data_IF_393361387592
#
_entry.id   IF_393361387592
#
_cell.length_a   1.000
_cell.length_b   1.000
_cell.length_c   1.000
_cell.angle_alpha   90.00
_cell.angle_beta   90.00
_cell.angle_gamma   90.00
#
_symmetry.space_group_name_H-M   'P 1'
#
loop_
_entity.id
_entity.type
_entity.pdbx_description
1 polymer ?
#
# COMPACT_ATOMS: atom_id res chain seq x y z
N UNK A 1 -17.49 -9.02 -1.18
CA UNK A 1 -16.27 -8.97 -0.71
C UNK A 1 -16.25 -10.16 -1.98
N UNK A 2 -15.89 -9.90 -3.19
CA UNK A 2 -15.41 -10.41 -4.31
C UNK A 2 -14.28 -11.44 -4.42
N UNK A 3 -13.71 -12.14 -4.82
CA UNK A 3 -12.52 -12.78 -5.54
C UNK A 3 -12.00 -11.94 -6.91
N UNK A 4 -10.75 -10.78 -6.54
CA UNK A 4 -10.84 -10.04 -7.67
C UNK A 4 -11.13 -8.26 -7.20
N UNK A 5 -11.74 -8.35 -6.03
CA UNK A 5 -11.63 -6.62 -5.49
C UNK A 5 -10.49 -5.96 -5.36
N UNK A 6 -9.80 -5.04 -5.92
CA UNK A 6 -8.68 -4.19 -5.70
C UNK A 6 -8.54 -3.88 -4.72
N UNK A 7 -7.45 -4.44 -3.95
CA UNK A 7 -6.78 -3.35 -2.40
C UNK A 7 -7.17 -2.32 -2.02
N UNK A 8 -6.98 -1.74 -3.35
CA UNK A 8 -7.19 -0.01 -3.05
C UNK A 8 -8.47 0.14 -2.81
N UNK A 9 -9.94 -0.21 -3.29
CA UNK A 9 -10.90 -0.17 -2.95
C UNK A 9 -11.00 -0.35 -1.68
N UNK A 10 -11.07 -1.63 -1.15
CA UNK A 10 -10.61 -2.22 0.40
C UNK A 10 -10.49 -1.07 0.92
N UNK A 11 -8.66 -0.40 1.07
CA UNK A 11 -8.49 0.50 1.67
C UNK A 11 -9.08 1.49 1.88
N UNK A 12 -9.79 2.04 0.56
CA UNK A 12 -10.61 3.43 0.13
C UNK A 12 -11.52 3.41 1.36
N UNK A 13 -12.46 2.11 1.37
CA UNK A 13 -13.63 2.05 2.26
C UNK A 13 -13.29 1.75 3.70
N UNK A 14 -12.01 1.21 4.15
CA UNK A 14 -11.56 1.48 5.53
C UNK A 14 -11.17 2.85 5.67
N UNK A 15 -11.04 3.58 5.07
CA UNK A 15 -10.70 5.33 5.08
C UNK A 15 -9.00 5.65 4.71
N UNK A 16 -8.72 5.03 4.79
CA UNK A 16 -7.29 5.15 4.23
C UNK A 16 -7.36 6.39 3.04
N UNK A 17 -6.70 7.39 3.00
CA UNK A 17 -6.22 8.26 1.88
C UNK A 17 -5.51 7.66 0.93
N UNK A 18 -5.54 8.82 0.07
CA UNK A 18 -5.43 8.44 -1.29
C UNK A 18 -4.65 9.98 -1.74
N UNK A 19 -3.82 10.68 -1.84
CA UNK A 19 -3.46 11.94 -2.23
C UNK A 19 -2.62 11.55 -4.19
N UNK A 20 -1.30 11.44 -3.88
CA UNK A 20 -0.58 11.09 -4.74
C UNK A 20 -0.80 9.77 -5.85
N UNK A 21 -1.23 9.22 -5.34
CA UNK A 21 -0.78 7.51 -6.11
C UNK A 21 0.44 6.97 -6.45
N UNK A 22 1.21 8.07 -6.60
CA UNK A 22 2.59 7.95 -7.57
C UNK A 22 3.43 7.62 -6.60
N UNK A 23 3.11 6.87 -5.22
CA UNK A 23 4.36 6.79 -4.05
C UNK A 23 5.20 7.49 -3.41
N UNK A 24 5.12 9.13 -3.46
CA UNK A 24 5.34 9.86 -3.20
C UNK A 24 5.54 10.62 -1.66
N UNK A 25 4.25 10.66 -1.44
CA UNK A 25 3.54 11.36 -0.09
C UNK A 25 3.53 10.81 0.49
N UNK A 26 3.40 9.58 1.17
CA UNK A 26 3.16 8.91 2.22
C UNK A 26 1.18 9.13 2.72
N UNK A 27 0.52 9.49 1.79
CA UNK A 27 -0.78 9.82 2.84
C UNK A 27 -1.30 8.35 2.82
N UNK A 28 -1.19 7.24 1.83
CA UNK A 28 -1.86 5.78 2.24
C UNK A 28 -0.69 5.02 2.96
N UNK A 29 0.06 5.25 3.49
CA UNK A 29 1.04 4.10 4.56
C UNK A 29 0.05 3.74 5.41
N UNK A 30 0.33 2.16 5.18
CA UNK A 30 -0.66 1.23 5.87
C UNK A 30 0.20 0.20 6.48
N UNK A 31 0.23 -0.60 7.77
CA UNK A 31 1.06 -1.36 8.56
C UNK A 31 1.02 -2.81 7.53
N UNK A 32 1.23 -4.30 7.42
CA UNK A 32 0.81 -4.99 6.82
C UNK A 32 1.14 -6.19 8.15
N UNK A 33 0.15 -6.65 8.84
CA UNK A 33 0.21 -7.30 10.22
C UNK A 33 0.43 -8.29 9.23
N UNK A 34 -0.15 -9.20 8.96
CA UNK A 34 -0.13 -10.49 7.98
C UNK A 34 -0.66 -10.30 6.78
N UNK A 35 0.19 -11.54 5.76
CA UNK A 35 -0.56 -11.78 4.37
C UNK A 35 0.38 -10.82 3.17
N UNK A 36 1.61 -10.61 3.69
CA UNK A 36 2.09 -9.58 2.90
C UNK A 36 2.73 -9.60 1.65
N UNK A 37 3.14 -11.56 1.76
CA UNK A 37 3.45 -12.58 0.46
C UNK A 37 1.92 -12.35 -0.60
N UNK A 38 1.06 -11.99 -0.34
CA UNK A 38 -0.23 -11.88 -1.47
C UNK A 38 -0.21 -10.27 -1.64
N UNK A 39 1.14 -9.59 -1.78
CA UNK A 39 1.25 -7.80 -2.47
C UNK A 39 2.04 -8.17 -3.50
N UNK A 40 1.94 -7.40 -4.11
CA UNK A 40 3.04 -7.06 -5.02
C UNK A 40 4.23 -6.80 -4.38
N UNK A 41 5.63 -6.92 -4.94
CA UNK A 41 6.66 -6.69 -4.66
C UNK A 41 7.01 -4.84 -4.81
N UNK A 42 7.58 -4.61 -3.51
CA UNK A 42 7.52 -3.23 -3.98
C UNK A 42 8.27 -2.00 -4.61
N UNK A 43 7.80 -1.28 -5.00
CA UNK A 43 8.62 -0.27 -6.34
C UNK A 43 9.50 0.52 -5.53
N UNK A 44 10.15 0.95 -6.53
CA UNK A 44 11.17 1.87 -6.37
C UNK A 44 10.89 2.93 -5.45
N UNK A 45 10.07 3.49 -6.03
CA UNK A 45 9.65 4.65 -5.34
C UNK A 45 9.25 4.53 -3.86
N UNK A 46 8.48 3.61 -3.87
CA UNK A 46 7.89 2.80 -2.53
C UNK A 46 9.34 2.32 -1.66
N UNK A 47 10.32 2.00 -2.24
CA UNK A 47 11.56 1.46 -1.52
C UNK A 47 12.14 2.99 -0.98
N UNK A 48 12.36 3.56 -1.72
CA UNK A 48 12.96 5.48 -1.52
C UNK A 48 12.19 6.04 -0.76
N UNK A 49 11.00 5.76 -0.77
CA UNK A 49 10.01 6.58 0.51
C UNK A 49 9.92 5.92 2.12
N UNK A 50 10.17 5.04 2.20
CA UNK A 50 9.84 4.05 3.35
C UNK A 50 11.49 3.24 3.80
N UNK A 51 12.21 3.12 2.65
CA UNK A 51 13.37 2.77 3.06
C UNK A 51 13.40 1.17 3.62
N UNK A 52 14.09 0.57 4.77
CA UNK A 52 14.60 -0.50 5.24
C UNK A 52 13.45 -0.91 6.12
N UNK A 53 12.19 -0.29 5.97
CA UNK A 53 11.11 -0.44 7.22
C UNK A 53 10.14 -2.00 5.83
N UNK A 54 10.21 -2.86 6.82
CA UNK A 54 9.40 -4.27 6.45
C UNK A 54 8.40 -4.19 6.39
N UNK A 55 7.59 -3.92 7.35
CA UNK A 55 6.54 -4.08 7.83
C UNK A 55 5.49 -2.85 7.36
N UNK A 56 5.78 -1.81 6.64
CA UNK A 56 4.90 -0.76 6.19
C UNK A 56 4.98 -0.89 4.45
N UNK A 57 4.02 -0.73 4.13
CA UNK A 57 3.46 -0.58 2.62
C UNK A 57 2.93 1.07 2.34
N UNK A 58 2.80 1.30 1.25
CA UNK A 58 2.22 2.75 0.39
C UNK A 58 0.88 1.76 -0.10
N UNK A 59 -0.40 1.74 0.60
CA UNK A 59 -1.60 1.30 -0.14
C UNK A 59 -1.84 1.27 -2.00
N UNK A 60 -1.11 2.85 -2.38
CA UNK A 60 -1.47 2.97 -3.81
C UNK A 60 -0.32 2.07 -4.61
N UNK A 61 0.48 1.17 -3.78
CA UNK A 61 1.94 0.70 -4.70
C UNK A 61 1.39 -0.84 -4.52
N UNK A 62 0.59 -0.94 -3.65
CA UNK A 62 0.55 -2.78 -3.54
C UNK A 62 -0.71 -3.53 -4.21
#
# INVERSE_FOLDING_TARGET
MSEGDELKSVLEDMGVPFACEEGICGTCVIEVIEGGENLTGRTEEEEDFLGDVDNERLGCQC
#
